data_IF_783418385167
#
_entry.id   IF_783418385167
#
_cell.length_a   1.000
_cell.length_b   1.000
_cell.length_c   1.000
_cell.angle_alpha   90.00
_cell.angle_beta   90.00
_cell.angle_gamma   90.00
#
_symmetry.space_group_name_H-M   'P 1'
#
loop_
_entity.id
_entity.type
_entity.pdbx_description
1 polymer ?
#
# COMPACT_ATOMS: atom_id res chain seq x y z
N UNK A 1 -12.80 8.74 22.52
CA UNK A 1 -12.87 8.30 21.68
C UNK A 1 -12.27 6.88 21.57
N UNK A 2 -12.90 5.80 22.14
CA UNK A 2 -12.23 4.11 21.87
C UNK A 2 -11.55 4.51 20.72
N UNK A 3 -10.09 4.14 20.92
CA UNK A 3 -9.32 3.74 20.06
C UNK A 3 -9.39 2.04 19.46
N UNK A 4 -10.10 1.91 18.32
CA UNK A 4 -10.64 0.31 18.51
C UNK A 4 -9.70 0.30 17.05
N UNK A 5 -8.55 -0.24 17.28
CA UNK A 5 -7.52 -1.43 15.86
C UNK A 5 -8.56 -2.00 14.93
N UNK A 6 -8.16 -1.73 13.82
CA UNK A 6 -8.45 -2.50 12.86
C UNK A 6 -9.06 -3.65 12.87
N UNK A 7 -10.71 -4.08 12.84
CA UNK A 7 -10.96 -5.39 12.70
C UNK A 7 -10.60 -6.31 11.77
N UNK A 8 -10.49 -7.87 12.14
CA UNK A 8 -10.15 -8.78 11.30
C UNK A 8 -10.29 -8.75 10.09
N UNK A 9 -11.46 -8.42 9.22
CA UNK A 9 -12.29 -7.77 8.19
C UNK A 9 -11.13 -6.89 7.51
N UNK A 10 -11.02 -5.18 7.85
CA UNK A 10 -10.23 -4.23 7.67
C UNK A 10 -9.19 -4.67 6.92
N UNK A 11 -8.57 -5.55 8.24
CA UNK A 11 -7.21 -6.10 8.42
C UNK A 11 -7.06 -6.81 6.89
N UNK A 12 -7.59 -7.91 6.71
CA UNK A 12 -7.83 -8.47 5.35
C UNK A 12 -7.27 -7.47 4.17
N UNK A 13 -8.52 -6.55 4.31
CA UNK A 13 -8.97 -5.57 3.16
C UNK A 13 -7.92 -4.78 2.62
N UNK A 14 -7.22 -4.21 3.53
CA UNK A 14 -6.05 -3.63 3.88
C UNK A 14 -4.50 -4.45 3.35
N UNK A 15 -4.60 -5.88 3.78
CA UNK A 15 -3.67 -6.19 2.87
C UNK A 15 -3.81 -6.41 1.33
N UNK A 16 -4.75 -6.49 0.87
CA UNK A 16 -5.79 -7.31 -0.44
C UNK A 16 -5.56 -5.67 -1.52
N UNK A 17 -5.71 -4.73 -0.84
CA UNK A 17 -5.56 -3.06 -1.01
C UNK A 17 -3.89 -3.02 -1.50
N UNK A 18 -3.33 -3.53 -0.58
CA UNK A 18 -1.36 -3.04 -0.58
C UNK A 18 -0.80 -4.19 -1.53
N UNK A 19 -1.41 -5.11 -1.32
CA UNK A 19 -0.93 -6.25 -2.72
C UNK A 19 -1.74 -6.04 -3.72
N UNK A 20 -2.44 -5.73 -4.17
CA UNK A 20 -3.14 -4.48 -5.44
C UNK A 20 -2.05 -3.90 -5.89
N UNK A 21 -1.69 -3.03 -4.87
CA UNK A 21 -0.74 -1.22 -5.01
C UNK A 21 0.45 -1.76 -5.40
N UNK A 22 1.54 -2.53 -5.00
CA UNK A 22 2.61 -3.06 -5.16
C UNK A 22 2.45 -4.39 -6.45
N UNK A 23 1.90 -4.14 -6.84
CA UNK A 23 1.53 -5.30 -8.37
C UNK A 23 1.05 -4.48 -9.17
N UNK A 24 0.40 -3.09 -9.14
CA UNK A 24 -0.01 -2.15 -10.39
C UNK A 24 1.05 -1.46 -10.33
N UNK A 25 2.10 -1.14 -8.99
CA UNK A 25 3.57 -0.15 -9.08
C UNK A 25 4.47 -1.11 -9.93
N UNK A 26 4.34 -2.22 -9.75
CA UNK A 26 5.86 -3.61 -10.47
C UNK A 26 5.50 -3.14 -11.85
N UNK A 27 3.83 -3.69 -12.12
CA UNK A 27 3.47 -3.41 -13.66
C UNK A 27 3.49 -1.51 -14.77
N UNK A 28 3.71 -0.72 -13.66
CA UNK A 28 3.87 0.32 -14.29
C UNK A 28 5.76 0.77 -14.20
N UNK A 29 6.26 0.27 -12.97
CA UNK A 29 7.88 0.47 -13.27
C UNK A 29 8.53 -0.19 -14.46
N UNK A 30 7.79 -1.53 -14.40
CA UNK A 30 8.38 -2.60 -15.80
C UNK A 30 7.96 -1.52 -17.09
N UNK A 31 6.76 -1.76 -17.26
CA UNK A 31 6.41 -0.72 -18.57
C UNK A 31 6.84 0.42 -18.90
N UNK A 32 7.45 1.30 -17.90
CA UNK A 32 7.02 3.02 -17.72
C UNK A 32 8.68 3.12 -18.90
N UNK A 33 10.01 2.49 -18.77
CA UNK A 33 11.08 2.14 -20.09
C UNK A 33 10.60 2.26 -21.66
N UNK A 34 9.71 1.23 -21.60
CA UNK A 34 8.95 0.98 -22.82
C UNK A 34 7.84 2.34 -23.46
N UNK A 35 7.55 2.99 -22.23
CA UNK A 35 6.47 4.21 -23.23
C UNK A 35 7.73 5.15 -23.58
N UNK A 36 7.31 5.34 -24.89
CA UNK A 36 7.80 6.71 -26.22
C UNK A 36 7.51 7.74 -25.68
N UNK A 37 6.07 7.90 -25.60
CA UNK A 37 5.30 9.29 -25.23
C UNK A 37 5.90 10.11 -23.96
N UNK A 38 6.17 11.20 -24.08
CA UNK A 38 6.89 12.04 -23.02
C UNK A 38 5.91 12.41 -22.32
N UNK A 39 4.81 12.40 -22.35
CA UNK A 39 3.04 13.26 -21.55
C UNK A 39 3.17 11.74 -20.72
N UNK A 40 2.93 10.99 -21.41
CA UNK A 40 2.54 9.75 -20.65
C UNK A 40 3.80 9.21 -20.24
N UNK A 41 4.85 9.23 -20.29
CA UNK A 41 6.11 9.04 -19.35
C UNK A 41 6.22 9.57 -17.96
N UNK A 42 5.81 10.87 -18.38
CA UNK A 42 5.28 11.77 -16.88
C UNK A 42 4.24 11.65 -16.46
N UNK A 43 3.37 11.30 -16.83
CA UNK A 43 1.63 10.56 -15.90
C UNK A 43 2.50 9.56 -15.41
N UNK A 44 2.96 8.23 -16.04
CA UNK A 44 3.80 7.19 -15.33
C UNK A 44 4.71 7.53 -13.88
N UNK A 45 5.69 8.51 -14.12
CA UNK A 45 6.26 8.94 -13.12
C UNK A 45 5.97 9.52 -12.11
N UNK A 46 4.38 10.21 -12.39
CA UNK A 46 4.01 10.66 -11.29
C UNK A 46 3.27 9.81 -10.77
N UNK A 47 2.79 8.78 -11.44
CA UNK A 47 2.03 7.57 -10.02
C UNK A 47 2.63 6.95 -9.36
N UNK A 48 4.07 6.66 -10.14
CA UNK A 48 5.37 5.94 -9.30
C UNK A 48 5.00 6.36 -7.93
N UNK A 49 5.39 7.61 -8.07
CA UNK A 49 5.75 8.58 -6.68
C UNK A 49 3.92 8.42 -5.96
N UNK A 50 3.35 9.04 -6.62
CA UNK A 50 2.33 8.85 -5.80
C UNK A 50 1.76 7.10 -5.30
N UNK A 51 1.64 6.17 -6.16
CA UNK A 51 1.80 4.89 -5.66
C UNK A 51 2.80 4.33 -3.98
N UNK A 52 4.05 4.72 -4.48
CA UNK A 52 4.97 4.60 -3.46
C UNK A 52 4.62 5.26 -2.38
N UNK A 53 3.74 6.49 -2.03
CA UNK A 53 3.43 7.12 -1.16
C UNK A 53 2.30 6.50 -0.25
N UNK A 54 1.01 6.13 -1.11
CA UNK A 54 -0.11 5.45 -0.56
C UNK A 54 0.39 3.77 -0.25
N UNK A 55 1.51 3.20 -0.51
CA UNK A 55 2.06 1.77 0.43
C UNK A 55 2.63 2.26 1.26
N UNK A 56 3.26 3.48 1.78
CA UNK A 56 4.08 3.73 3.05
C UNK A 56 2.79 3.75 3.98
N UNK A 57 1.72 4.89 3.35
CA UNK A 57 0.49 5.14 4.66
C UNK A 57 -0.32 4.08 4.65
N UNK A 58 -0.41 2.77 3.73
CA UNK A 58 -1.36 1.51 3.99
C UNK A 58 0.02 0.62 4.75
N UNK A 59 1.17 0.71 4.65
CA UNK A 59 1.96 0.11 5.94
C UNK A 59 2.07 0.83 7.24
N UNK A 60 1.95 2.03 7.48
CA UNK A 60 1.32 2.52 8.44
C UNK A 60 0.15 2.37 9.13
N UNK A 61 -0.83 2.27 8.45
CA UNK A 61 -2.06 1.31 9.06
C UNK A 61 -1.95 -0.19 9.67
N UNK A 62 -1.21 -1.03 8.83
CA UNK A 62 -0.88 -2.09 8.73
C UNK A 62 -0.41 -1.90 10.25
N UNK A 63 0.94 -1.24 10.59
CA UNK A 63 1.43 -1.12 11.40
C UNK A 63 0.52 -0.74 13.25
N UNK A 64 -0.21 -0.30 12.58
CA UNK A 64 -1.34 0.22 13.61
C UNK A 64 -2.59 -0.94 13.92
N UNK A 65 -2.46 -2.01 13.17
CA UNK A 65 -3.51 -3.15 13.52
C UNK A 65 -2.63 -3.86 14.03
N UNK A 66 -1.27 -3.90 14.26
CA UNK A 66 -1.04 -5.20 14.74
C UNK A 66 0.04 -4.73 16.22
N UNK A 67 -0.57 -4.03 16.93
CA UNK A 67 -0.56 -4.01 18.72
C UNK A 67 -1.73 -3.44 19.08
N UNK A 68 -2.30 -4.43 20.20
CA UNK A 68 -2.31 -4.74 21.36
C UNK A 68 -3.28 -6.09 21.24
N UNK A 69 -2.45 -7.34 22.11
CA UNK A 69 -1.33 -7.73 22.99
C UNK A 69 -0.52 -9.32 22.48
N UNK A 70 0.52 -9.45 22.62
CA UNK A 70 0.80 -10.53 22.93
C UNK A 70 0.20 -10.94 23.93
N UNK A 71 -0.88 -12.02 23.88
CA UNK A 71 -1.89 -12.36 25.31
C UNK A 71 -0.39 -13.39 26.08
N UNK A 72 -0.62 -12.86 27.25
CA UNK A 72 0.52 -13.23 28.11
C UNK A 72 0.29 -14.61 28.18
N UNK A 73 1.00 -15.69 27.87
CA UNK A 73 1.10 -16.96 28.28
C UNK A 73 1.59 -17.27 29.63
N UNK A 74 0.49 -17.53 30.21
CA UNK A 74 0.68 -18.28 31.77
C UNK A 74 1.04 -19.77 31.78
#
# INVERSE_FOLDING_TARGET
MQEKGLAPNETIQLHEIMTIRNLSLTKIITMSPLVSDKELKNILKNNISASQQHIKELRGYLEQSMIAEPEQIK
#
